data_IF_875271342060
#
_entry.id   IF_875271342060
#
_cell.length_a   1.000
_cell.length_b   1.000
_cell.length_c   1.000
_cell.angle_alpha   90.00
_cell.angle_beta   90.00
_cell.angle_gamma   90.00
#
_symmetry.space_group_name_H-M   'P 1'
#
loop_
_entity.id
_entity.type
_entity.pdbx_description
1 polymer ?
#
# COMPACT_ATOMS: atom_id res chain seq x y z
N UNK A 1 -11.98 64.85 -37.92
CA UNK A 1 -12.44 64.61 -36.97
C UNK A 1 -13.19 62.63 -37.16
N UNK A 2 -12.25 62.14 -37.31
CA UNK A 2 -12.82 60.68 -37.27
C UNK A 2 -11.75 59.49 -36.76
N UNK A 3 -11.16 59.67 -35.93
CA UNK A 3 -9.65 58.96 -35.18
C UNK A 3 -10.77 58.23 -33.76
N UNK A 4 -11.28 58.43 -33.16
CA UNK A 4 -11.78 58.30 -31.89
C UNK A 4 -12.63 56.59 -31.08
N UNK A 5 -12.70 56.34 -32.36
CA UNK A 5 -13.79 55.49 -32.56
C UNK A 5 -12.97 53.45 -32.61
N UNK A 6 -11.66 53.49 -33.18
CA UNK A 6 -11.24 52.38 -32.97
C UNK A 6 -10.22 51.78 -31.99
N UNK A 7 -9.95 53.02 -30.95
CA UNK A 7 -9.67 53.16 -29.38
C UNK A 7 -9.36 51.95 -28.67
N UNK A 8 -10.95 51.94 -28.76
CA UNK A 8 -11.83 50.92 -27.59
C UNK A 8 -12.21 50.08 -28.21
N UNK A 9 -12.20 49.46 -29.39
CA UNK A 9 -12.40 48.14 -29.91
C UNK A 9 -10.71 47.33 -29.76
N UNK A 10 -9.84 47.70 -29.95
CA UNK A 10 -8.89 47.20 -29.39
C UNK A 10 -8.15 47.40 -28.16
N UNK A 11 -8.81 47.56 -27.23
CA UNK A 11 -8.34 47.83 -25.30
C UNK A 11 -9.44 46.83 -25.01
N UNK A 12 -10.56 46.66 -25.72
CA UNK A 12 -11.34 45.70 -25.56
C UNK A 12 -10.74 43.94 -25.88
N UNK A 13 -10.25 44.12 -27.15
CA UNK A 13 -9.73 42.87 -27.55
C UNK A 13 -8.32 42.20 -26.64
N UNK A 14 -7.66 43.08 -26.07
CA UNK A 14 -6.61 42.94 -25.05
C UNK A 14 -7.11 42.46 -24.02
N UNK A 15 -7.94 42.53 -23.64
CA UNK A 15 -8.45 41.65 -22.36
C UNK A 15 -9.21 40.69 -22.40
N UNK A 16 -9.32 40.52 -23.59
CA UNK A 16 -9.62 39.06 -23.90
C UNK A 16 -8.69 38.45 -23.69
N UNK A 17 -7.42 38.73 -24.55
CA UNK A 17 -6.33 37.50 -24.73
C UNK A 17 -5.65 37.25 -23.31
N UNK A 18 -5.77 38.19 -22.10
CA UNK A 18 -5.34 37.91 -20.91
C UNK A 18 -5.67 37.13 -20.01
N UNK A 19 -7.04 37.01 -20.45
CA UNK A 19 -8.23 35.69 -19.70
C UNK A 19 -8.11 34.39 -19.82
N UNK A 20 -7.20 33.95 -20.61
CA UNK A 20 -6.41 32.26 -20.71
C UNK A 20 -5.06 31.96 -20.33
N UNK A 21 -4.36 33.33 -19.62
CA UNK A 21 -3.68 32.91 -18.92
C UNK A 21 -3.76 32.31 -17.47
N UNK A 22 -4.27 31.17 -17.12
CA UNK A 22 -4.16 30.77 -15.85
C UNK A 22 -2.58 30.34 -15.52
N UNK A 23 -2.22 30.82 -14.40
CA UNK A 23 -0.93 30.31 -13.82
C UNK A 23 -0.83 28.83 -13.84
N UNK A 24 0.22 28.64 -15.12
CA UNK A 24 0.68 27.30 -15.90
C UNK A 24 1.41 26.76 -14.33
N UNK A 25 0.26 26.10 -13.33
CA UNK A 25 1.03 25.41 -12.79
C UNK A 25 1.77 24.34 -13.49
N UNK A 26 3.36 24.48 -13.87
CA UNK A 26 4.19 23.62 -13.87
C UNK A 26 4.87 22.46 -12.73
N UNK A 27 4.08 21.31 -12.83
CA UNK A 27 5.03 20.20 -11.57
C UNK A 27 6.07 20.71 -11.66
N UNK A 28 6.86 20.29 -12.42
CA UNK A 28 8.76 20.65 -12.48
C UNK A 28 8.98 21.16 -11.71
N UNK A 29 8.55 22.69 -11.21
CA UNK A 29 9.21 23.31 -10.21
C UNK A 29 9.07 23.27 -8.41
N UNK A 30 8.44 22.19 -8.37
CA UNK A 30 8.31 21.81 -7.06
C UNK A 30 9.97 20.75 -6.75
N UNK A 31 10.45 21.17 -6.01
CA UNK A 31 11.67 20.41 -5.92
C UNK A 31 11.42 18.74 -5.47
N UNK A 32 11.92 18.23 -6.25
CA UNK A 32 11.18 16.39 -5.86
C UNK A 32 11.85 16.66 -4.34
N UNK A 33 10.75 16.19 -3.67
CA UNK A 33 10.37 15.91 -2.10
C UNK A 33 11.30 14.32 -1.99
N UNK A 34 12.59 14.67 -1.67
CA UNK A 34 12.87 12.47 -1.78
C UNK A 34 12.85 12.53 0.02
N UNK A 35 12.36 11.50 0.07
CA UNK A 35 13.02 10.98 1.75
C UNK A 35 11.53 10.55 2.34
N UNK A 36 10.58 11.52 2.47
CA UNK A 36 8.90 11.20 2.81
C UNK A 36 8.83 9.64 2.01
N UNK A 37 8.35 8.97 2.61
CA UNK A 37 8.00 7.56 2.61
C UNK A 37 6.39 7.90 2.42
N UNK A 38 5.97 7.49 1.41
CA UNK A 38 4.27 7.91 1.32
C UNK A 38 3.69 7.40 2.64
N UNK A 39 2.91 8.07 3.44
CA UNK A 39 1.80 7.66 4.44
C UNK A 39 0.95 7.81 4.39
N UNK A 40 0.17 6.24 4.19
CA UNK A 40 -0.88 5.90 3.37
C UNK A 40 -2.21 6.15 4.86
N UNK A 41 -3.37 5.97 4.23
CA UNK A 41 -4.29 6.36 5.21
C UNK A 41 -4.08 4.78 6.76
N UNK A 42 -4.72 3.82 5.86
CA UNK A 42 -3.64 2.18 6.42
C UNK A 42 -2.94 2.27 7.29
N UNK A 43 -1.67 2.91 7.06
CA UNK A 43 -0.60 3.13 7.61
C UNK A 43 -0.76 3.41 9.10
N UNK A 44 -1.46 4.61 8.92
CA UNK A 44 -1.79 5.51 10.45
C UNK A 44 -2.85 4.27 11.17
N UNK A 45 -3.83 3.72 10.45
CA UNK A 45 -4.52 2.74 11.34
C UNK A 45 -3.42 2.30 11.95
N UNK A 46 -2.53 1.44 11.22
CA UNK A 46 -1.66 0.29 11.26
C UNK A 46 -0.85 0.85 12.15
N UNK A 47 0.02 1.79 12.86
CA UNK A 47 0.77 2.57 13.57
C UNK A 47 0.28 3.30 14.50
N UNK A 48 -1.25 3.11 14.43
CA UNK A 48 -2.66 4.00 16.05
C UNK A 48 -2.44 2.52 16.43
N UNK A 49 -2.86 1.07 16.52
CA UNK A 49 -3.31 -0.12 16.86
C UNK A 49 -2.64 0.32 18.73
N UNK A 50 -3.28 0.16 19.57
CA UNK A 50 -2.71 -0.43 20.93
C UNK A 50 -1.15 -0.96 21.27
N UNK A 51 -0.28 -0.97 21.75
CA UNK A 51 0.93 -1.75 21.80
C UNK A 51 0.46 -3.05 22.35
N UNK A 52 1.39 -3.98 21.95
CA UNK A 52 1.59 -4.99 22.54
C UNK A 52 1.88 -5.69 23.42
N UNK A 53 1.64 -6.53 24.56
CA UNK A 53 2.05 -6.68 26.27
C UNK A 53 3.44 -6.70 25.73
N UNK A 54 3.88 -7.48 25.00
CA UNK A 54 5.35 -8.15 24.09
C UNK A 54 4.87 -8.48 22.63
N UNK A 55 6.46 -7.77 22.31
CA UNK A 55 6.85 -7.94 20.42
C UNK A 55 6.70 -9.37 20.19
N UNK A 56 6.22 -9.82 19.26
CA UNK A 56 6.13 -11.57 18.44
C UNK A 56 7.30 -11.55 17.55
N UNK A 57 8.34 -12.20 17.75
CA UNK A 57 9.38 -12.68 16.78
C UNK A 57 8.66 -13.36 15.70
N UNK A 58 8.46 -13.00 14.86
CA UNK A 58 7.84 -13.70 13.15
C UNK A 58 8.84 -13.77 11.93
N UNK A 59 9.02 -14.65 11.80
CA UNK A 59 9.85 -15.33 10.42
C UNK A 59 8.59 -14.65 8.84
N UNK A 60 9.49 -13.71 8.28
CA UNK A 60 9.13 -13.98 6.72
C UNK A 60 9.75 -14.61 5.53
N UNK A 61 9.50 -15.40 4.96
CA UNK A 61 10.39 -16.12 4.05
C UNK A 61 10.17 -15.85 2.54
N UNK A 62 9.13 -15.44 2.04
CA UNK A 62 8.86 -15.19 0.72
C UNK A 62 7.35 -14.09 0.99
N UNK A 63 6.81 -13.14 0.44
CA UNK A 63 5.41 -12.77 0.33
C UNK A 63 5.99 -11.91 -1.44
N UNK A 64 5.21 -12.52 -2.27
CA UNK A 64 5.34 -12.45 -3.69
C UNK A 64 3.92 -11.96 -4.57
N UNK A 65 4.30 -11.74 -5.55
CA UNK A 65 2.94 -11.36 -6.64
C UNK A 65 2.68 -13.06 -7.23
N UNK A 66 1.94 -13.33 -6.81
CA UNK A 66 0.97 -14.65 -7.66
C UNK A 66 0.34 -14.61 -8.97
N UNK A 67 0.17 -13.53 -9.41
CA UNK A 67 -0.84 -13.22 -10.24
C UNK A 67 -0.45 -13.53 -11.96
N UNK A 68 1.11 -12.89 -12.10
CA UNK A 68 1.62 -13.11 -12.91
C UNK A 68 1.32 -12.52 -14.51
N UNK A 69 0.65 -10.98 -13.91
CA UNK A 69 0.41 -10.19 -15.24
C UNK A 69 1.47 -9.50 -15.19
N UNK A 70 1.66 -9.10 -16.52
CA UNK A 70 2.25 -7.94 -16.99
C UNK A 70 1.28 -6.78 -17.12
N UNK A 71 2.69 -5.34 -17.35
CA UNK A 71 1.91 -3.89 -17.86
C UNK A 71 1.17 -3.92 -19.38
N UNK A 72 0.10 -3.75 -18.85
CA UNK A 72 -0.35 -3.55 -20.44
C UNK A 72 0.39 -2.54 -21.04
N UNK A 73 0.53 -2.78 -22.74
CA UNK A 73 0.98 -1.05 -23.21
C UNK A 73 0.49 -1.57 -24.64
N UNK A 74 -0.26 -0.22 -25.28
CA UNK A 74 -0.56 -0.54 -26.85
C UNK A 74 0.44 -0.05 -27.57
N UNK A 75 1.75 0.36 -27.53
CA UNK A 75 2.54 0.45 -28.33
C UNK A 75 4.21 -0.75 -28.44
N UNK A 76 3.91 -0.94 -27.38
CA UNK A 76 5.30 -2.38 -27.21
C UNK A 76 4.92 -3.51 -26.47
N UNK A 77 5.32 -4.38 -26.55
CA UNK A 77 5.48 -5.49 -26.09
C UNK A 77 6.48 -5.52 -24.78
N UNK A 78 5.20 -5.41 -23.14
CA UNK A 78 5.88 -4.76 -22.05
C UNK A 78 6.40 -6.44 -21.16
N UNK A 79 7.51 -6.59 -21.08
CA UNK A 79 8.11 -7.17 -19.83
C UNK A 79 7.94 -7.04 -18.61
N UNK A 80 7.67 -6.00 -18.33
CA UNK A 80 7.41 -5.54 -17.11
C UNK A 80 5.67 -6.06 -16.47
N UNK A 81 6.60 -6.49 -15.20
CA UNK A 81 5.00 -6.99 -14.56
C UNK A 81 4.65 -5.48 -13.79
N UNK A 82 3.26 -6.27 -13.77
CA UNK A 82 2.04 -5.12 -13.54
C UNK A 82 2.71 -4.57 -11.80
N UNK A 83 3.25 -5.79 -11.22
CA UNK A 83 2.66 -5.61 -9.54
C UNK A 83 4.94 -5.72 -9.08
N UNK A 84 4.68 -4.87 -8.12
CA UNK A 84 6.23 -4.99 -7.79
C UNK A 84 6.59 -6.31 -7.16
N UNK A 85 7.85 -6.21 -7.77
CA UNK A 85 7.98 -7.78 -7.13
C UNK A 85 8.98 -7.50 -5.30
N UNK A 86 8.61 -6.14 -4.96
CA UNK A 86 9.22 -6.20 -3.64
C UNK A 86 8.59 -6.15 -2.28
N UNK A 87 6.95 -6.58 -2.83
CA UNK A 87 6.31 -6.84 -1.74
C UNK A 87 6.58 -7.67 -0.35
N UNK A 88 7.78 -8.44 -0.51
CA UNK A 88 8.09 -8.73 0.50
C UNK A 88 8.55 -7.97 1.30
N UNK A 89 9.80 -6.90 1.23
CA UNK A 89 10.33 -5.72 1.61
C UNK A 89 8.88 -4.71 2.63
N UNK A 90 7.93 -4.75 1.31
CA UNK A 90 6.46 -3.90 1.80
C UNK A 90 6.10 -4.57 3.35
N UNK A 91 6.08 -5.83 3.09
CA UNK A 91 5.23 -6.95 4.28
C UNK A 91 6.20 -6.76 5.51
N UNK A 92 7.20 -6.48 5.30
CA UNK A 92 8.54 -6.40 6.88
C UNK A 92 8.40 -4.99 7.72
N UNK A 93 8.36 -4.21 6.46
CA UNK A 93 8.48 -2.80 6.76
C UNK A 93 7.10 -2.78 7.55
N UNK A 94 6.07 -2.93 7.12
CA UNK A 94 4.92 -3.07 8.07
C UNK A 94 4.34 -3.83 9.43
N UNK A 95 5.12 -4.80 9.35
CA UNK A 95 5.08 -6.06 10.60
C UNK A 95 6.13 -4.86 11.77
N UNK A 96 7.17 -4.19 11.29
CA UNK A 96 8.04 -3.42 11.88
C UNK A 96 7.24 -1.89 12.15
N UNK A 97 7.07 -1.23 11.28
CA UNK A 97 6.08 -0.19 11.71
C UNK A 97 4.90 -0.42 12.65
N UNK A 98 3.88 -1.48 12.75
CA UNK A 98 2.98 -2.22 13.68
C UNK A 98 3.44 -2.00 14.69
N UNK A 99 4.93 -2.06 15.56
CA UNK A 99 5.63 -1.90 16.68
C UNK A 99 4.83 -3.37 17.55
N UNK A 100 4.05 -4.34 16.65
CA UNK A 100 3.45 -5.60 17.22
C UNK A 100 4.44 -6.85 16.96
N UNK A 101 5.81 -6.81 16.09
CA UNK A 101 6.40 -7.49 15.75
C UNK A 101 7.63 -7.24 15.81
N UNK A 102 8.80 -8.82 15.47
CA UNK A 102 10.21 -8.20 15.60
C UNK A 102 10.49 -9.03 13.79
N UNK A 103 10.31 -9.12 12.87
CA UNK A 103 10.73 -9.24 11.79
C UNK A 103 12.65 -9.84 12.27
N UNK A 104 12.64 -11.55 11.71
CA UNK A 104 13.57 -12.14 11.39
C UNK A 104 13.86 -12.20 10.22
N UNK A 105 15.42 -12.21 9.78
CA UNK A 105 15.71 -12.58 8.56
C UNK A 105 15.40 -13.60 8.39
N UNK A 106 14.87 -13.62 7.22
CA UNK A 106 14.28 -15.45 6.62
C UNK A 106 14.89 -15.45 5.30
N UNK A 107 14.60 -14.09 4.59
CA UNK A 107 14.25 -14.14 2.97
C UNK A 107 15.83 -14.52 2.56
N UNK A 108 17.06 -13.82 3.02
CA UNK A 108 18.42 -13.73 2.97
C UNK A 108 19.33 -14.57 3.80
N UNK A 109 18.58 -15.12 4.49
CA UNK A 109 19.20 -16.76 5.83
C UNK A 109 20.35 -17.05 5.58
N UNK A 110 20.75 -17.32 4.16
CA UNK A 110 22.48 -18.34 3.86
C UNK A 110 23.38 -16.86 4.10
N UNK A 111 23.16 -15.42 3.83
CA UNK A 111 23.99 -14.23 3.51
C UNK A 111 24.66 -14.24 4.99
N UNK A 112 23.99 -14.08 5.69
CA UNK A 112 23.97 -13.70 8.12
C UNK A 112 24.77 -15.28 8.59
N UNK A 113 23.89 -16.26 7.63
CA UNK A 113 25.37 -17.65 7.98
C UNK A 113 26.35 -17.58 7.49
N UNK A 114 26.58 -17.10 6.55
CA UNK A 114 27.85 -16.34 5.67
C UNK A 114 28.83 -15.49 6.58
N UNK A 115 28.00 -14.65 6.72
CA UNK A 115 28.83 -13.65 7.77
C UNK A 115 28.91 -14.22 9.35
N UNK A 116 28.55 -14.87 9.91
CA UNK A 116 28.34 -15.61 10.73
C UNK A 116 29.76 -16.39 11.06
N UNK A 117 29.33 -17.39 9.99
CA UNK A 117 30.89 -18.14 9.71
C UNK A 117 32.12 -17.80 9.09
N UNK A 118 32.34 -16.44 8.67
CA UNK A 118 33.66 -15.55 8.57
C UNK A 118 33.85 -15.24 9.67
N UNK A 119 32.98 -14.31 10.58
CA UNK A 119 33.21 -13.95 11.90
C UNK A 119 33.96 -15.20 13.07
N UNK A 120 33.60 -16.39 12.79
CA UNK A 120 34.14 -17.43 13.78
C UNK A 120 35.52 -17.73 13.28
N UNK A 121 35.55 -17.89 11.52
CA UNK A 121 37.08 -18.21 10.88
C UNK A 121 38.46 -17.76 11.33
N UNK A 122 37.78 -16.04 11.42
CA UNK A 122 38.50 -15.13 11.34
C UNK A 122 39.06 -15.20 13.00
N UNK A 123 37.83 -15.33 13.96
CA UNK A 123 38.92 -16.02 15.53
C UNK A 123 39.11 -17.00 15.35
N UNK A 124 40.00 -17.89 14.73
CA UNK A 124 40.10 -19.16 15.05
C UNK A 124 41.57 -18.75 13.94
N UNK A 125 41.43 -17.99 13.25
CA UNK A 125 42.70 -18.29 12.30
C UNK A 125 43.63 -16.90 13.54
N UNK A 126 43.24 -16.02 13.98
CA UNK A 126 44.25 -15.26 14.78
C UNK A 126 44.77 -15.77 16.26
N UNK A 127 44.88 -16.92 16.59
CA UNK A 127 44.82 -17.79 17.36
C UNK A 127 45.12 -17.12 18.78
N UNK A 128 44.57 -15.77 18.81
CA UNK A 128 44.00 -15.03 20.14
C UNK A 128 42.33 -15.43 20.98
N UNK A 129 42.98 -15.65 22.23
CA UNK A 129 41.61 -16.64 22.67
C UNK A 129 40.72 -15.23 23.32
N UNK A 130 41.29 -14.24 22.95
CA UNK A 130 40.28 -13.17 23.74
C UNK A 130 39.61 -12.77 22.68
N UNK A 131 40.11 -12.82 20.98
CA UNK A 131 39.31 -12.32 20.15
C UNK A 131 38.52 -13.84 20.02
N UNK A 132 38.57 -15.04 20.24
CA UNK A 132 37.31 -16.26 20.36
C UNK A 132 36.57 -15.78 21.15
N UNK A 133 37.05 -15.65 22.43
CA UNK A 133 35.86 -15.31 23.06
C UNK A 133 34.72 -13.81 23.05
N UNK A 134 35.77 -13.05 22.76
CA UNK A 134 34.86 -11.80 21.49
C UNK A 134 33.98 -11.96 20.48
N UNK A 135 34.28 -13.00 19.43
CA UNK A 135 33.20 -13.53 18.85
C UNK A 135 31.94 -14.52 19.32
N UNK A 136 32.25 -15.22 20.47
CA UNK A 136 31.50 -16.05 20.55
C UNK A 136 30.41 -15.16 21.62
N UNK A 137 30.85 -14.34 22.20
CA UNK A 137 30.10 -12.96 23.05
C UNK A 137 29.66 -12.11 22.05
N UNK A 138 30.05 -11.93 20.29
CA UNK A 138 29.50 -11.12 19.49
C UNK A 138 28.14 -12.14 19.40
N UNK A 139 28.78 -13.11 18.69
CA UNK A 139 27.81 -13.86 18.21
C UNK A 139 26.51 -15.06 19.09
N UNK A 140 25.73 -14.12 19.43
CA UNK A 140 24.38 -14.70 19.93
C UNK A 140 23.72 -15.76 19.54
N UNK A 141 22.72 -16.28 19.95
CA UNK A 141 21.91 -17.22 19.54
C UNK A 141 21.59 -16.69 18.42
N UNK A 142 20.54 -17.17 17.79
CA UNK A 142 19.53 -16.37 16.55
C UNK A 142 18.30 -16.39 17.47
N UNK A 143 17.65 -15.61 17.49
CA UNK A 143 15.93 -15.47 17.70
C UNK A 143 15.33 -16.65 16.97
N UNK A 144 14.32 -17.58 17.86
CA UNK A 144 13.76 -18.03 17.11
C UNK A 144 11.83 -17.70 16.98
N UNK A 145 11.83 -17.80 15.63
CA UNK A 145 10.31 -17.24 15.53
C UNK A 145 9.30 -18.44 15.85
N UNK A 146 8.22 -17.78 16.41
CA UNK A 146 7.14 -18.83 17.34
C UNK A 146 6.15 -18.87 15.90
N UNK A 147 6.25 -18.06 14.92
CA UNK A 147 5.05 -17.73 14.12
C UNK A 147 6.31 -17.61 13.06
N UNK A 148 5.51 -18.51 11.55
CA UNK A 148 6.01 -17.59 9.96
C UNK A 148 4.62 -16.87 9.48
N UNK A 149 4.78 -15.83 8.96
CA UNK A 149 3.82 -15.30 8.04
C UNK A 149 4.33 -15.29 6.66
N UNK A 150 3.55 -16.42 5.66
CA UNK A 150 3.66 -16.84 4.59
C UNK A 150 1.86 -15.56 4.01
N UNK A 151 2.38 -15.32 2.40
CA UNK A 151 0.97 -14.75 1.73
C UNK A 151 1.59 -14.52 0.16
N UNK A 152 0.70 -13.57 -0.29
CA UNK A 152 1.38 -12.55 -1.22
C UNK A 152 -0.18 -12.27 -1.77
N UNK A 153 0.45 -11.66 -2.97
CA UNK A 153 -0.61 -11.01 -4.06
C UNK A 153 -1.27 -12.22 -4.76
N UNK A 154 -2.28 -11.97 -4.66
CA UNK A 154 -3.23 -13.01 -5.45
C UNK A 154 -4.74 -12.64 -6.55
N UNK A 155 -4.72 -11.60 -6.35
CA UNK A 155 -5.31 -10.49 -6.93
C UNK A 155 -4.88 -9.67 -8.25
N UNK A 156 -4.75 -9.12 -9.42
CA UNK A 156 -4.78 -7.85 -9.63
C UNK A 156 -5.16 -7.60 -10.72
N UNK A 157 -6.50 -6.89 -10.82
CA UNK A 157 -7.54 -6.27 -12.01
C UNK A 157 -7.27 -4.72 -12.10
N UNK A 158 -7.24 -4.59 -13.60
CA UNK A 158 -7.36 -2.70 -13.98
C UNK A 158 -8.02 -2.94 -14.57
N UNK A 159 -8.82 -2.11 -14.81
CA UNK A 159 -9.89 -1.61 -15.55
C UNK A 159 -10.39 -0.30 -15.87
N UNK A 160 -10.67 0.10 -17.31
CA UNK A 160 -10.36 1.72 -17.49
C UNK A 160 -12.00 1.45 -17.90
N UNK A 161 -12.42 2.50 -16.79
CA UNK A 161 -14.12 2.98 -16.46
C UNK A 161 -14.62 4.35 -17.51
N UNK A 162 -14.84 4.42 -18.75
CA UNK A 162 -15.41 6.24 -19.39
C UNK A 162 -16.41 6.29 -18.60
N UNK A 163 -16.45 7.16 -17.62
CA UNK A 163 -17.58 8.12 -16.82
C UNK A 163 -17.91 9.63 -17.60
N UNK A 164 -19.13 9.20 -18.44
CA UNK A 164 -19.61 10.25 -18.99
C UNK A 164 -20.42 10.81 -18.31
N UNK A 165 -20.33 11.65 -17.06
CA UNK A 165 -21.46 12.86 -17.36
C UNK A 165 -21.74 13.74 -18.44
N UNK A 166 -22.49 13.35 -19.00
CA UNK A 166 -23.12 13.62 -20.43
C UNK A 166 -23.76 14.84 -20.45
N UNK A 167 -23.12 16.17 -20.14
CA UNK A 167 -23.90 17.57 -20.11
C UNK A 167 -23.27 17.20 -21.31
N UNK A 168 -23.75 17.25 -22.81
CA UNK A 168 -23.27 17.60 -24.06
C UNK A 168 -24.02 18.82 -24.76
N UNK A 169 -23.25 19.91 -24.19
CA UNK A 169 -23.57 21.17 -24.33
C UNK A 169 -22.81 22.14 -25.60
N UNK A 170 -23.66 21.75 -26.85
CA UNK A 170 -22.28 22.19 -27.91
C UNK A 170 -21.77 21.17 -28.51
N UNK A 171 -21.76 19.81 -28.49
CA UNK A 171 -20.91 18.92 -29.16
C UNK A 171 -20.04 18.99 -28.52
N UNK A 172 -18.84 19.33 -27.23
CA UNK A 172 -17.90 19.25 -26.63
C UNK A 172 -18.39 18.46 -25.18
N UNK A 173 -17.90 17.41 -25.31
CA UNK A 173 -18.17 16.50 -24.31
C UNK A 173 -16.49 16.04 -23.75
N UNK A 174 -16.04 16.60 -23.06
CA UNK A 174 -14.40 15.91 -22.50
C UNK A 174 -15.39 14.37 -22.04
N UNK A 175 -14.91 13.47 -22.67
CA UNK A 175 -15.04 11.69 -22.10
C UNK A 175 -13.95 12.11 -20.75
N UNK A 176 -14.14 11.95 -19.71
CA UNK A 176 -12.85 11.75 -18.09
C UNK A 176 -12.51 10.00 -18.25
N UNK A 177 -11.73 9.43 -18.52
CA UNK A 177 -10.87 7.79 -18.65
C UNK A 177 -11.13 8.01 -17.16
N UNK A 178 -11.61 6.84 -16.08
CA UNK A 178 -10.82 6.63 -14.50
C UNK A 178 -10.09 5.04 -14.80
N UNK A 179 -9.31 5.13 -14.68
CA UNK A 179 -8.73 3.79 -14.07
C UNK A 179 -8.90 3.29 -12.65
N UNK A 180 -9.52 1.97 -12.46
CA UNK A 180 -9.64 1.52 -11.45
C UNK A 180 -8.82 0.26 -11.27
N UNK A 181 -7.86 0.47 -10.79
CA UNK A 181 -6.93 -0.64 -9.90
C UNK A 181 -7.29 -1.47 -8.51
N UNK A 182 -7.41 -2.76 -8.96
CA UNK A 182 -7.67 -3.50 -7.67
C UNK A 182 -7.06 -4.83 -7.68
N UNK A 183 -6.10 -4.44 -6.06
CA UNK A 183 -4.92 -5.61 -5.84
C UNK A 183 -5.64 -6.52 -4.67
N UNK A 184 -5.79 -7.49 -4.73
CA UNK A 184 -6.21 -8.57 -3.17
C UNK A 184 -4.58 -9.33 -3.08
N UNK A 185 -4.27 -9.05 -1.78
CA UNK A 185 -3.45 -9.93 -1.05
C UNK A 185 -4.15 -10.91 0.14
N UNK A 186 -3.64 -12.14 0.31
CA UNK A 186 -3.68 -13.10 1.74
C UNK A 186 -2.70 -12.90 2.59
N UNK A 187 -2.39 -13.16 3.94
CA UNK A 187 -1.68 -13.49 4.82
C UNK A 187 -1.76 -14.13 5.78
N UNK A 188 -1.24 -15.29 5.65
CA UNK A 188 -1.40 -16.82 6.81
C UNK A 188 -0.30 -16.39 8.34
N UNK A 189 -0.77 -16.90 9.46
CA UNK A 189 0.11 -16.93 10.14
C UNK A 189 0.06 -18.60 10.32
N UNK A 190 1.01 -19.25 10.67
CA UNK A 190 1.72 -20.21 10.42
C UNK A 190 2.80 -20.74 11.62
N UNK A 191 1.89 -21.89 12.49
CA UNK A 191 2.85 -21.99 14.01
C UNK A 191 3.82 -22.89 13.55
N UNK A 192 5.00 -22.37 14.02
CA UNK A 192 6.09 -23.15 13.77
C UNK A 192 6.34 -24.89 14.71
N UNK A 193 5.34 -24.70 15.50
CA UNK A 193 5.86 -25.68 16.56
C UNK A 193 4.81 -27.13 16.40
N UNK A 194 4.04 -26.29 15.46
CA UNK A 194 2.82 -27.91 14.50
C UNK A 194 2.99 -27.58 13.20
N UNK A 195 2.82 -26.42 12.57
CA UNK A 195 3.09 -26.36 11.46
C UNK A 195 1.36 -26.14 10.64
N UNK A 196 0.89 -25.91 11.64
CA UNK A 196 -0.89 -25.37 11.78
C UNK A 196 -0.67 -23.93 11.37
N UNK A 197 -1.90 -23.37 10.68
CA UNK A 197 -2.45 -22.29 9.79
C UNK A 197 -3.31 -21.66 11.01
N UNK A 198 -2.98 -21.05 11.77
CA UNK A 198 -3.45 -20.25 12.58
C UNK A 198 -4.73 -19.67 12.54
N UNK A 199 -4.04 -18.44 11.60
CA UNK A 199 -5.35 -17.87 10.81
C UNK A 199 -4.97 -17.26 9.62
N UNK A 200 -5.59 -16.86 8.41
CA UNK A 200 -5.51 -16.47 7.23
C UNK A 200 -6.58 -15.13 7.46
N UNK A 201 -6.03 -14.37 6.94
CA UNK A 201 -6.98 -13.17 6.43
C UNK A 201 -6.19 -12.52 4.63
N UNK A 202 -7.28 -11.64 4.85
CA UNK A 202 -7.61 -11.18 2.93
C UNK A 202 -8.04 -9.62 3.10
N UNK A 203 -6.86 -9.30 2.70
CA UNK A 203 -7.30 -7.45 2.15
C UNK A 203 -7.38 -7.43 0.44
N UNK A 204 -8.08 -6.34 0.52
CA UNK A 204 -8.09 -6.11 -0.91
C UNK A 204 -8.47 -4.60 -0.95
N UNK A 205 -7.25 -4.03 -2.10
CA UNK A 205 -7.57 -2.39 -1.66
C UNK A 205 -8.06 -1.78 -3.68
N UNK A 206 -9.06 -1.18 -3.68
CA UNK A 206 -9.51 -0.62 -4.80
C UNK A 206 -8.94 1.00 -4.95
N UNK A 207 -8.07 1.28 -5.85
CA UNK A 207 -8.12 2.60 -6.43
C UNK A 207 -8.24 2.81 -7.70
N UNK A 208 -8.85 4.61 -7.44
CA UNK A 208 -9.37 5.25 -8.82
C UNK A 208 -8.55 5.94 -8.92
N UNK A 209 -8.23 6.66 -10.33
CA UNK A 209 -7.04 7.30 -10.86
C UNK A 209 -7.69 7.78 -11.63
N UNK A 210 -7.27 8.87 -12.39
CA UNK A 210 -7.25 9.68 -13.61
C UNK A 210 -6.17 9.94 -13.97
N UNK A 211 -5.71 9.62 -15.44
CA UNK A 211 -4.46 9.73 -15.88
C UNK A 211 -4.72 11.28 -16.31
N UNK A 212 -3.51 11.75 -16.06
CA UNK A 212 -3.22 13.32 -16.51
C UNK A 212 -1.97 13.05 -17.38
N UNK A 213 -2.12 14.10 -18.56
CA UNK A 213 -0.45 14.30 -19.64
C UNK A 213 0.47 14.02 -18.76
N UNK A 214 1.13 13.36 -19.33
CA UNK A 214 2.86 13.11 -18.72
C UNK A 214 3.23 12.28 -17.47
N UNK A 215 2.18 11.00 -17.51
CA UNK A 215 3.03 9.95 -16.24
C UNK A 215 2.00 10.35 -15.03
N UNK A 216 1.52 11.98 -14.87
CA UNK A 216 0.77 12.00 -13.72
C UNK A 216 -0.70 11.70 -13.83
N UNK A 217 -0.74 10.85 -12.06
CA UNK A 217 -2.16 10.37 -11.58
C UNK A 217 -2.84 11.05 -10.88
N UNK A 218 -3.97 11.66 -10.85
CA UNK A 218 -5.03 11.89 -9.65
C UNK A 218 -6.09 11.14 -9.51
N UNK A 219 -5.39 10.62 -7.75
CA UNK A 219 -6.64 9.60 -7.50
C UNK A 219 -7.45 10.26 -6.51
N UNK A 220 -8.76 9.48 -6.57
CA UNK A 220 -9.94 9.54 -5.68
C UNK A 220 -10.09 8.15 -4.84
N UNK A 221 -10.15 8.51 -3.59
CA UNK A 221 -10.65 7.66 -2.53
C UNK A 221 -11.64 7.19 -2.40
N UNK A 222 -11.90 6.02 -2.66
CA UNK A 222 -13.24 5.57 -2.69
C UNK A 222 -13.92 5.16 -1.32
N UNK A 223 -12.90 5.48 -0.45
CA UNK A 223 -12.57 4.42 1.29
C UNK A 223 -13.95 5.38 2.34
N UNK A 224 -14.21 6.88 2.11
CA UNK A 224 -15.20 7.26 2.86
C UNK A 224 -15.84 8.44 2.17
N UNK A 225 -16.87 8.10 1.98
CA UNK A 225 -18.18 9.03 0.81
C UNK A 225 -17.91 10.75 1.16
N UNK A 226 -17.03 10.94 2.25
CA UNK A 226 -17.45 12.73 2.20
C UNK A 226 -15.87 13.34 2.37
N UNK A 227 -14.72 12.47 2.87
CA UNK A 227 -13.59 13.32 2.78
C UNK A 227 -12.72 13.11 0.82
N UNK A 228 -13.06 13.89 0.57
CA UNK A 228 -12.41 13.86 -0.77
C UNK A 228 -11.26 14.37 -0.64
N UNK A 229 -10.20 13.01 -0.84
CA UNK A 229 -8.43 13.49 -0.32
C UNK A 229 -8.23 13.69 -1.94
N UNK A 230 -8.15 14.53 -2.54
CA UNK A 230 -7.51 14.79 -3.88
C UNK A 230 -6.24 14.79 -4.29
N UNK A 231 -5.24 14.21 -4.48
CA UNK A 231 -3.79 13.99 -4.52
C UNK A 231 -3.12 13.95 -5.97
N UNK A 232 -1.91 14.35 -6.37
CA UNK A 232 -1.39 14.21 -7.36
C UNK A 232 -0.51 13.49 -6.84
N UNK A 233 0.25 12.38 -7.90
CA UNK A 233 0.97 11.42 -7.34
C UNK A 233 1.82 11.03 -8.68
N UNK A 234 3.34 11.27 -8.48
CA UNK A 234 4.07 10.52 -9.39
C UNK A 234 4.20 9.64 -9.38
N UNK A 235 3.77 8.22 -8.71
CA UNK A 235 3.80 7.41 -7.87
C UNK A 235 2.63 6.41 -8.63
N UNK A 236 3.21 4.97 -9.47
CA UNK A 236 1.86 4.69 -9.65
C UNK A 236 0.64 3.81 -8.97
N UNK A 237 -0.50 3.86 -9.25
CA UNK A 237 -1.83 3.96 -8.34
C UNK A 237 -1.52 2.35 -8.16
N UNK A 238 -1.17 1.65 -8.74
CA UNK A 238 -0.53 -0.05 -8.19
C UNK A 238 -0.20 -0.49 -7.38
N UNK A 239 1.38 0.53 -7.13
CA UNK A 239 1.97 0.10 -5.82
C UNK A 239 1.64 0.81 -4.57
N UNK A 240 0.90 1.85 -4.91
CA UNK A 240 -0.19 2.14 -3.45
C UNK A 240 -1.17 1.66 -3.34
N UNK A 241 -1.84 0.69 -4.60
CA UNK A 241 -2.74 -0.26 -3.49
C UNK A 241 -2.57 -1.48 -3.10
N UNK A 242 -0.93 -1.63 -3.24
CA UNK A 242 -0.22 -2.88 -3.25
C UNK A 242 -0.01 -2.60 -1.15
N UNK A 243 1.01 -1.15 -1.11
CA UNK A 243 1.24 -0.82 -0.12
C UNK A 243 0.23 -1.27 1.14
N UNK A 244 -1.48 -0.76 0.34
CA UNK A 244 -2.19 -0.24 1.30
C UNK A 244 -2.62 -1.69 1.32
N UNK A 245 -2.95 -2.42 0.56
CA UNK A 245 -3.73 -3.80 1.41
C UNK A 245 -2.33 -4.51 1.88
N UNK A 246 -1.30 -4.77 1.72
CA UNK A 246 -0.26 -5.37 2.25
C UNK A 246 -0.27 -4.64 3.92
N UNK A 247 -0.28 -3.40 4.77
CA UNK A 247 -0.59 -2.70 5.76
C UNK A 247 -1.86 -3.39 6.02
N UNK A 248 -3.40 -3.39 5.55
CA UNK A 248 -4.48 -3.51 6.12
C UNK A 248 -4.11 -5.35 6.56
N UNK A 249 -4.05 -5.75 5.72
CA UNK A 249 -3.68 -7.07 5.94
C UNK A 249 -3.18 -7.47 7.22
N UNK A 250 -1.63 -6.90 7.19
CA UNK A 250 -1.07 -6.63 9.29
C UNK A 250 -1.76 -6.11 10.09
N UNK A 251 -2.68 -5.33 9.67
CA UNK A 251 -3.88 -4.71 10.15
C UNK A 251 -5.00 -5.45 10.71
N UNK A 252 -5.58 -5.62 10.31
CA UNK A 252 -6.38 -7.21 10.19
C UNK A 252 -5.90 -8.39 10.79
N UNK A 253 -4.80 -8.95 10.72
CA UNK A 253 -4.06 -9.91 11.58
C UNK A 253 -3.59 -9.38 12.71
N UNK A 254 -3.18 -8.73 13.09
CA UNK A 254 -3.03 -7.78 14.77
C UNK A 254 -4.16 -8.31 15.44
N UNK A 255 -5.09 -7.65 14.60
CA UNK A 255 -6.68 -7.57 15.77
C UNK A 255 -7.37 -9.03 15.60
N UNK A 256 -7.42 -9.72 14.22
CA UNK A 256 -8.15 -11.41 14.39
C UNK A 256 -6.87 -12.30 15.89
N UNK A 257 -5.51 -12.11 15.64
CA UNK A 257 -4.70 -12.16 16.27
C UNK A 257 -5.28 -12.56 17.59
N UNK A 258 -5.22 -11.13 18.30
CA UNK A 258 -5.50 -11.04 19.97
C UNK A 258 -7.24 -11.38 19.74
N UNK A 259 -8.08 -10.93 18.70
CA UNK A 259 -9.38 -12.28 19.33
C UNK A 259 -9.09 -13.70 19.21
N UNK A 260 -8.48 -14.48 18.32
CA UNK A 260 -8.40 -15.79 19.38
C UNK A 260 -6.95 -16.23 19.99
N UNK A 261 -6.21 -15.42 20.69
CA UNK A 261 -5.42 -15.53 21.96
C UNK A 261 -3.88 -15.67 21.49
N UNK A 262 -3.66 -15.61 20.19
CA UNK A 262 -2.34 -15.31 19.42
C UNK A 262 -1.37 -14.30 20.02
N UNK A 263 -2.06 -13.25 20.72
CA UNK A 263 -0.83 -12.60 21.11
C UNK A 263 -1.93 -11.84 21.54
N UNK A 264 -1.29 -10.79 23.16
CA UNK A 264 -1.92 -9.90 23.60
C UNK A 264 -1.82 -8.83 23.66
N UNK A 265 -2.46 -7.68 23.81
CA UNK A 265 -2.52 -5.96 23.65
C UNK A 265 -2.09 -5.91 25.40
N UNK A 266 -1.30 -4.72 25.22
CA UNK A 266 -0.83 -3.99 26.68
C UNK A 266 -2.01 -3.90 28.17
N UNK A 267 -2.75 -3.47 27.13
CA UNK A 267 -4.23 -2.70 27.76
C UNK A 267 -5.15 -3.46 27.11
N UNK A 268 -5.90 -4.88 27.55
CA UNK A 268 -7.13 -5.25 27.25
C UNK A 268 -8.26 -4.66 26.57
N UNK A 269 -8.06 -3.57 28.14
CA UNK A 269 -9.69 -2.55 27.77
C UNK A 269 -9.62 -1.56 26.62
N UNK A 270 -8.52 -0.84 26.53
CA UNK A 270 -8.35 -0.23 25.71
C UNK A 270 -8.27 -0.99 24.39
N UNK A 271 -7.66 -1.89 23.90
CA UNK A 271 -7.68 -2.89 22.73
C UNK A 271 -9.08 -2.95 22.25
N UNK A 272 -10.16 -3.33 23.24
CA UNK A 272 -11.71 -3.91 23.07
C UNK A 272 -12.50 -2.62 22.05
N UNK A 273 -12.31 -1.48 22.37
CA UNK A 273 -12.67 -0.48 21.08
C UNK A 273 -12.58 -0.43 19.80
N UNK A 274 -10.64 -1.22 19.75
CA UNK A 274 -10.42 -0.88 18.28
C UNK A 274 -11.43 -2.54 17.53
N UNK A 275 -11.32 -3.51 18.50
CA UNK A 275 -12.32 -4.85 17.57
C UNK A 275 -13.35 -4.44 17.65
N UNK A 276 -14.08 -4.03 18.25
CA UNK A 276 -15.53 -3.25 18.20
C UNK A 276 -15.91 -2.42 17.14
N UNK A 277 -14.66 -1.25 16.47
CA UNK A 277 -14.19 -1.04 15.07
C UNK A 277 -14.35 -1.53 14.24
N UNK A 278 -13.33 -2.27 14.42
CA UNK A 278 -12.88 -3.24 13.38
C UNK A 278 -14.14 -4.09 12.85
N UNK A 279 -15.00 -4.80 13.64
CA UNK A 279 -16.04 -5.39 13.77
C UNK A 279 -17.20 -4.91 12.75
N UNK A 280 -17.47 -3.12 13.43
CA UNK A 280 -18.66 -2.68 12.62
C UNK A 280 -17.79 -2.61 10.94
N UNK A 281 -16.79 -2.21 11.01
CA UNK A 281 -16.46 -1.81 9.22
C UNK A 281 -16.45 -2.99 8.94
N UNK A 282 -16.00 -4.05 9.38
CA UNK A 282 -16.80 -5.48 8.93
C UNK A 282 -18.13 -5.47 8.09
N UNK A 283 -19.13 -5.51 9.36
CA UNK A 283 -20.77 -5.20 8.98
C UNK A 283 -21.02 -4.48 8.06
N UNK A 284 -20.46 -3.24 7.99
CA UNK A 284 -21.01 -2.11 7.20
C UNK A 284 -20.27 -2.55 5.92
N UNK A 285 -19.04 -3.58 5.68
CA UNK A 285 -18.62 -3.64 4.26
C UNK A 285 -19.69 -4.51 3.70
N UNK A 286 -19.82 -5.83 4.47
CA UNK A 286 -21.11 -6.59 3.81
C UNK A 286 -22.47 -6.07 4.01
N UNK A 287 -22.65 -5.31 4.67
CA UNK A 287 -23.83 -4.63 3.92
C UNK A 287 -23.82 -4.03 2.63
N UNK A 288 -23.14 -3.40 2.40
CA UNK A 288 -22.84 -2.84 1.08
C UNK A 288 -22.44 -3.36 -0.10
N UNK A 289 -21.84 -4.91 0.27
CA UNK A 289 -21.58 -5.93 -0.73
C UNK A 289 -23.35 -6.47 -1.48
N UNK A 290 -23.88 -6.96 -0.60
CA UNK A 290 -25.45 -7.40 -0.24
C UNK A 290 -26.33 -6.65 -0.72
N UNK A 291 -26.18 -5.25 -0.35
CA UNK A 291 -26.83 -4.22 -1.29
C UNK A 291 -26.68 -4.16 -2.81
N UNK A 292 -25.71 -4.08 -3.25
CA UNK A 292 -24.85 -4.17 -4.27
C UNK A 292 -25.12 -5.31 -5.22
N UNK A 293 -25.06 -6.43 -4.83
CA UNK A 293 -25.84 -7.94 -5.46
C UNK A 293 -27.19 -7.46 -5.49
N UNK A 294 -28.29 -7.26 -4.53
CA UNK A 294 -29.05 -7.07 -4.77
C UNK A 294 -30.00 -6.08 -6.04
N UNK A 295 -28.78 -5.00 -5.59
CA UNK A 295 -29.39 -3.93 -7.11
C UNK A 295 -28.87 -4.76 -8.27
N UNK A 296 -28.09 -5.38 -8.68
CA UNK A 296 -27.51 -6.06 -9.51
C UNK A 296 -28.66 -6.50 -9.89
N UNK A 297 -29.36 -7.73 -9.44
CA UNK A 297 -30.27 -8.94 -9.77
C UNK A 297 -31.31 -8.05 -9.80
N UNK A 298 -31.54 -6.94 -9.23
CA UNK A 298 -33.15 -6.02 -9.73
C UNK A 298 -33.37 -5.63 -11.13
N UNK A 299 -31.38 -4.98 -11.59
CA UNK A 299 -31.69 -4.92 -12.56
C UNK A 299 -31.53 -2.98 -12.83
N UNK A 300 -31.66 -2.65 -11.64
CA UNK A 300 -31.61 -0.94 -11.05
C UNK A 300 -29.99 -1.13 -11.25
N UNK A 301 -29.24 0.20 -12.26
CA UNK A 301 -28.22 0.73 -12.55
C UNK A 301 -28.58 2.52 -12.31
#
# INVERSE_FOLDING_TARGET
MKIKKYGSLLFGLSFVLASCAGPLYSPFYEKAISGTEYITSVHKDLTSLPPPEKQVPVAVYKFRDQTGQYKYSTTVTSFSTAITQGATAILIKALEDSGWFIPLERENLANLLQERKIILQMSQQYNDDNLKETALKILQPLIFAGVIFEGGIIGYDTNIVTGGFGARYFGVGGAVQYRVDRVTVYLRAVSVKNGAILKTVQATKVVLSQELSGGFFRFVRLNRLLEIETGITSNEPVEMAVQEAIEKAVHDMIIEGVKIGMWKPKDPEVFKATIERYEKEKEEALKRLKSAGEAEFWGVR
#
